data_IF_841403287209
#
_entry.id   IF_841403287209
#
_cell.length_a   1.000
_cell.length_b   1.000
_cell.length_c   1.000
_cell.angle_alpha   90.00
_cell.angle_beta   90.00
_cell.angle_gamma   90.00
#
_symmetry.space_group_name_H-M   'P 1'
#
loop_
_entity.id
_entity.type
_entity.pdbx_description
1 polymer ?
#
# COMPACT_ATOMS: atom_id res chain seq x y z
N UNK A 1 1.34 3.82 -48.78
CA UNK A 1 1.17 2.86 -47.97
C UNK A 1 1.38 3.36 -46.12
N UNK A 2 0.58 3.67 -45.44
CA UNK A 2 -0.63 3.08 -44.85
C UNK A 2 -0.33 3.43 -43.96
N UNK A 3 -1.20 4.14 -43.01
CA UNK A 3 -1.93 4.53 -41.79
C UNK A 3 -2.82 3.18 -41.66
N UNK A 4 -2.67 2.21 -40.89
CA UNK A 4 -3.57 1.05 -40.70
C UNK A 4 -3.76 0.57 -39.62
N UNK A 5 -2.66 1.04 -38.26
CA UNK A 5 -2.43 0.86 -37.27
C UNK A 5 -3.81 1.46 -36.20
N UNK A 6 -4.70 3.02 -36.40
CA UNK A 6 -4.96 3.77 -35.28
C UNK A 6 -6.51 3.30 -35.62
N UNK A 7 -6.94 2.91 -36.41
CA UNK A 7 -8.40 2.54 -36.59
C UNK A 7 -8.76 1.09 -36.18
N UNK A 8 -7.93 0.27 -35.74
CA UNK A 8 -8.05 -0.85 -35.10
C UNK A 8 -8.07 -0.63 -33.69
N UNK A 9 -7.19 0.59 -32.92
CA UNK A 9 -7.42 0.92 -31.52
C UNK A 9 -9.07 1.79 -31.25
N UNK A 10 -9.60 2.49 -32.43
CA UNK A 10 -11.01 2.78 -31.61
C UNK A 10 -11.84 2.18 -31.87
N UNK A 11 -11.89 1.04 -32.55
CA UNK A 11 -13.46 0.12 -32.54
C UNK A 11 -12.77 -0.59 -31.72
N UNK A 12 -12.07 -0.98 -31.03
CA UNK A 12 -11.66 -2.06 -29.68
C UNK A 12 -11.84 -1.19 -28.44
N UNK A 13 -11.66 -0.04 -28.48
CA UNK A 13 -12.06 1.17 -27.09
C UNK A 13 -13.48 0.65 -27.01
N UNK A 14 -14.24 0.86 -28.37
CA UNK A 14 -15.77 1.01 -28.16
C UNK A 14 -16.47 -0.47 -27.97
N UNK A 15 -15.93 -1.61 -28.17
CA UNK A 15 -16.26 -2.50 -27.89
C UNK A 15 -16.10 -3.29 -26.87
N UNK A 16 -14.74 -2.92 -25.98
CA UNK A 16 -14.30 -3.53 -25.04
C UNK A 16 -14.70 -2.12 -23.62
N UNK A 17 -15.31 -1.18 -23.84
CA UNK A 17 -16.40 -0.40 -22.80
C UNK A 17 -17.52 -0.12 -23.19
N UNK A 18 -17.87 -1.21 -24.45
CA UNK A 18 -19.45 -1.57 -24.54
C UNK A 18 -19.68 -2.17 -23.77
N UNK A 19 -19.35 -3.72 -24.30
CA UNK A 19 -19.39 -5.15 -22.93
C UNK A 19 -19.17 -5.04 -21.55
N UNK A 20 -18.83 -4.18 -20.76
CA UNK A 20 -18.93 -4.18 -19.09
C UNK A 20 -19.20 -3.07 -18.76
N UNK A 21 -20.19 -1.99 -19.29
CA UNK A 21 -20.46 -0.71 -18.61
C UNK A 21 -21.95 -1.43 -17.68
N UNK A 22 -22.49 -2.61 -17.97
CA UNK A 22 -23.55 -3.30 -17.33
C UNK A 22 -23.32 -4.40 -16.22
N UNK A 23 -21.90 -4.48 -15.93
CA UNK A 23 -21.77 -5.64 -14.62
C UNK A 23 -20.97 -4.55 -13.82
N UNK A 24 -21.33 -4.97 -12.40
CA UNK A 24 -21.43 -4.05 -11.06
C UNK A 24 -19.51 -4.39 -10.75
N UNK A 25 -18.88 -3.66 -11.11
CA UNK A 25 -17.63 -3.00 -10.48
C UNK A 25 -17.39 -3.28 -9.00
N UNK A 26 -16.60 -4.54 -8.55
CA UNK A 26 -17.21 -5.10 -7.07
C UNK A 26 -15.67 -4.47 -6.78
N UNK A 27 -15.73 -3.26 -5.84
CA UNK A 27 -14.68 -2.70 -5.09
C UNK A 27 -14.80 -3.08 -3.63
N UNK A 28 -14.06 -4.09 -2.43
CA UNK A 28 -13.96 -3.93 -1.40
C UNK A 28 -13.58 -2.55 -1.08
N UNK A 29 -14.08 -1.63 -0.48
CA UNK A 29 -13.40 -0.52 0.46
C UNK A 29 -13.13 -0.65 1.85
N UNK A 30 -12.81 -1.43 2.49
CA UNK A 30 -12.89 -1.97 3.79
C UNK A 30 -11.36 -0.73 4.52
N UNK A 31 -12.92 -0.21 5.38
CA UNK A 31 -11.94 0.57 7.11
C UNK A 31 -11.37 0.00 7.75
N UNK A 32 -11.32 -0.99 8.06
CA UNK A 32 -10.67 -2.42 8.55
C UNK A 32 -9.89 -3.14 7.41
N UNK A 33 -8.74 -3.74 8.37
CA UNK A 33 -7.30 -3.99 7.35
C UNK A 33 -7.96 -5.53 6.75
N UNK A 34 -7.52 -5.50 5.49
CA UNK A 34 -7.81 -6.75 4.50
C UNK A 34 -7.64 -7.51 5.01
N UNK A 35 -8.46 -9.36 5.40
CA UNK A 35 -7.93 -10.06 5.51
C UNK A 35 -6.33 -10.91 5.27
N UNK A 36 -5.92 -11.43 6.41
CA UNK A 36 -4.74 -11.94 5.90
C UNK A 36 -4.82 -13.37 5.01
N UNK A 37 -3.49 -13.78 4.57
CA UNK A 37 -3.02 -14.70 3.70
C UNK A 37 -2.52 -15.56 4.08
N UNK A 38 -2.58 -16.55 4.07
CA UNK A 38 -1.69 -17.89 4.94
C UNK A 38 -0.87 -17.92 4.25
N UNK A 39 0.38 -18.16 4.89
CA UNK A 39 1.97 -18.01 5.08
C UNK A 39 2.70 -19.16 5.90
N UNK A 40 3.79 -19.65 5.00
CA UNK A 40 4.37 -20.90 5.87
C UNK A 40 5.32 -20.48 7.13
N UNK A 41 5.76 -19.41 7.09
CA UNK A 41 6.85 -18.92 8.58
C UNK A 41 5.91 -17.86 8.73
N UNK A 42 5.93 -17.47 10.33
CA UNK A 42 5.73 -16.51 10.77
C UNK A 42 6.75 -14.71 10.69
N UNK A 43 6.11 -14.06 10.09
CA UNK A 43 7.13 -13.04 9.82
C UNK A 43 8.51 -13.01 10.98
N UNK A 44 8.44 -13.19 12.19
CA UNK A 44 10.11 -13.32 12.95
C UNK A 44 10.87 -14.52 12.31
N UNK A 45 10.11 -15.75 11.94
CA UNK A 45 10.63 -17.13 11.39
C UNK A 45 11.76 -16.48 9.85
N UNK A 46 10.64 -15.50 8.97
CA UNK A 46 11.34 -15.23 7.69
C UNK A 46 12.21 -13.91 8.14
N UNK A 47 12.37 -13.15 8.63
CA UNK A 47 13.10 -12.79 9.24
C UNK A 47 14.56 -12.79 9.69
N UNK A 48 14.40 -13.95 10.28
CA UNK A 48 15.61 -14.20 10.80
C UNK A 48 15.93 -15.51 9.90
N UNK A 49 15.69 -16.20 9.10
CA UNK A 49 16.14 -16.81 7.81
C UNK A 49 16.69 -15.37 6.52
N UNK A 50 16.37 -14.37 6.57
CA UNK A 50 16.80 -12.91 5.72
C UNK A 50 18.25 -12.48 6.57
N UNK A 51 17.90 -12.62 7.93
CA UNK A 51 19.29 -12.21 8.64
C UNK A 51 20.55 -13.33 8.83
N UNK A 52 20.29 -14.95 8.53
CA UNK A 52 20.96 -15.47 8.87
C UNK A 52 21.68 -15.61 7.19
N UNK A 53 20.61 -15.82 6.14
CA UNK A 53 21.42 -15.51 4.70
C UNK A 53 22.45 -14.69 4.61
N UNK A 54 22.36 -13.68 5.46
CA UNK A 54 23.24 -12.44 5.44
C UNK A 54 24.30 -12.27 6.20
N UNK A 55 24.60 -13.12 6.81
CA UNK A 55 25.78 -13.05 8.36
C UNK A 55 25.07 -11.94 9.47
N UNK A 56 24.25 -11.57 9.37
CA UNK A 56 23.50 -10.63 10.76
C UNK A 56 23.33 -10.95 11.79
N UNK A 57 23.46 -10.34 12.78
CA UNK A 57 22.50 -11.04 14.19
C UNK A 57 21.15 -10.72 14.16
N UNK A 58 20.32 -12.19 14.81
CA UNK A 58 19.04 -11.38 15.26
C UNK A 58 18.96 -10.86 16.96
N UNK A 59 18.77 -10.16 17.02
CA UNK A 59 18.99 -8.91 18.45
C UNK A 59 18.18 -8.43 18.74
N UNK A 60 17.46 -8.85 20.24
CA UNK A 60 16.38 -8.44 20.66
C UNK A 60 15.58 -7.06 20.43
N UNK A 61 16.54 -5.86 20.10
CA UNK A 61 15.76 -4.91 18.99
C UNK A 61 15.21 -5.19 17.95
N UNK A 62 16.01 -6.00 17.11
CA UNK A 62 15.33 -6.42 15.54
C UNK A 62 13.85 -7.21 16.31
N UNK A 63 14.10 -7.79 17.13
CA UNK A 63 13.00 -8.96 17.54
C UNK A 63 11.82 -8.02 17.97
N UNK A 64 11.72 -7.17 18.44
CA UNK A 64 10.97 -5.90 18.95
C UNK A 64 10.63 -4.93 17.86
N UNK A 65 11.11 -4.75 17.46
CA UNK A 65 10.90 -3.73 16.17
C UNK A 65 9.65 -4.84 15.12
N UNK A 66 10.20 -6.31 14.90
CA UNK A 66 9.02 -6.71 14.02
C UNK A 66 7.57 -7.38 14.68
N UNK A 67 8.13 -7.28 16.10
CA UNK A 67 6.67 -7.66 16.95
C UNK A 67 5.72 -6.70 16.63
N UNK A 68 6.42 -5.56 16.81
CA UNK A 68 5.74 -3.56 17.15
C UNK A 68 5.01 -3.78 15.37
N UNK A 69 5.63 -3.84 14.12
CA UNK A 69 5.67 -3.33 13.42
C UNK A 69 4.44 -4.18 12.95
N UNK A 70 4.18 -5.80 13.49
CA UNK A 70 3.49 -6.74 12.85
C UNK A 70 2.08 -6.83 13.73
N UNK A 71 2.49 -6.51 15.13
CA UNK A 71 1.05 -5.99 15.92
C UNK A 71 -0.26 -5.01 15.14
N UNK A 72 0.29 -4.42 14.15
CA UNK A 72 -0.53 -3.46 14.00
C UNK A 72 -1.03 -3.78 12.36
N UNK A 73 -2.27 -3.67 11.73
CA UNK A 73 -2.47 -3.43 10.41
C UNK A 73 -2.64 -2.03 9.61
N UNK A 74 -1.25 -1.49 9.52
CA UNK A 74 -1.06 0.22 9.25
C UNK A 74 -0.26 0.72 8.59
N UNK A 75 -0.93 1.01 7.22
CA UNK A 75 0.08 2.38 6.89
C UNK A 75 0.78 3.12 8.25
N UNK A 76 2.21 3.47 8.14
CA UNK A 76 3.12 4.05 8.94
C UNK A 76 4.37 4.44 7.96
N UNK A 77 4.80 5.32 8.53
CA UNK A 77 6.49 6.00 8.19
C UNK A 77 7.21 6.04 9.39
N UNK A 78 8.34 6.37 9.11
CA UNK A 78 9.55 5.64 9.98
C UNK A 78 9.33 6.62 11.82
N UNK A 79 8.69 7.83 11.36
CA UNK A 79 8.59 8.81 12.67
C UNK A 79 7.66 8.48 13.49
N UNK A 80 6.30 7.86 12.74
CA UNK A 80 5.06 7.39 13.49
C UNK A 80 5.51 6.23 14.10
N UNK A 81 6.71 5.32 13.53
CA UNK A 81 7.58 4.10 14.18
C UNK A 81 7.71 4.30 15.68
N UNK A 82 8.87 5.57 15.84
CA UNK A 82 9.66 5.89 16.46
C UNK A 82 8.79 6.61 17.26
N UNK A 83 7.86 7.46 17.35
CA UNK A 83 6.99 7.88 17.94
C UNK A 83 6.64 7.00 19.30
N UNK A 84 6.13 5.72 18.71
CA UNK A 84 5.37 4.17 19.46
C UNK A 84 6.33 3.77 20.06
N UNK A 85 7.88 4.26 20.36
CA UNK A 85 8.97 3.11 21.06
C UNK A 85 9.21 3.61 22.02
N UNK A 86 9.64 2.81 23.58
CA UNK A 86 10.03 3.26 24.16
C UNK A 86 10.92 4.68 24.56
N UNK A 87 10.96 5.30 25.92
CA UNK A 87 11.50 6.27 25.07
C UNK A 87 13.51 5.81 25.93
N UNK A 88 14.41 6.87 25.55
CA UNK A 88 15.41 6.73 25.63
C UNK A 88 16.02 6.38 27.00
N UNK A 89 16.88 5.13 27.20
CA UNK A 89 16.91 4.62 28.92
C UNK A 89 16.29 3.50 29.54
N UNK A 90 14.99 3.58 28.92
CA UNK A 90 14.12 2.21 29.22
C UNK A 90 14.18 1.23 27.84
N UNK A 91 14.15 -0.09 29.11
CA UNK A 91 14.04 -1.33 28.21
C UNK A 91 13.16 -1.48 27.01
N UNK A 92 13.87 -2.00 25.80
CA UNK A 92 13.05 -2.00 24.37
C UNK A 92 13.10 -0.80 23.88
N UNK A 93 14.83 -0.11 24.51
CA UNK A 93 14.57 1.17 23.55
C UNK A 93 15.18 0.75 22.31
N UNK A 94 15.00 1.40 21.01
CA UNK A 94 15.43 1.31 19.60
C UNK A 94 15.95 2.94 19.22
N UNK A 95 17.21 2.98 18.52
CA UNK A 95 17.63 4.41 18.25
C UNK A 95 16.95 4.14 17.15
N UNK A 96 16.63 5.80 16.50
CA UNK A 96 16.38 6.02 14.94
C UNK A 96 17.49 5.55 14.11
N UNK A 97 18.21 5.64 14.04
CA UNK A 97 19.51 5.14 13.42
C UNK A 97 18.88 3.40 13.01
N UNK A 98 18.86 2.53 14.39
CA UNK A 98 18.71 1.18 13.96
C UNK A 98 17.25 1.26 13.81
N UNK A 99 16.28 1.97 13.92
CA UNK A 99 14.79 1.77 13.09
C UNK A 99 14.95 1.83 11.70
N UNK A 100 15.45 2.95 11.20
CA UNK A 100 15.44 2.79 9.48
C UNK A 100 16.19 1.90 9.14
N UNK A 101 17.07 1.79 9.56
CA UNK A 101 17.99 0.48 9.39
C UNK A 101 16.97 -0.87 9.11
N UNK A 102 16.47 -0.89 9.92
CA UNK A 102 15.93 -2.45 10.57
C UNK A 102 14.64 -2.38 9.59
N UNK A 103 13.94 -1.10 9.26
CA UNK A 103 12.94 -0.86 8.41
C UNK A 103 13.60 -1.62 6.99
N UNK A 104 14.58 -0.72 6.10
CA UNK A 104 15.46 -1.36 5.01
C UNK A 104 15.60 -2.54 4.74
N UNK A 105 15.67 -3.70 6.05
CA UNK A 105 16.14 -4.80 6.48
C UNK A 105 14.63 -5.50 6.34
N UNK A 106 13.31 -5.10 6.70
CA UNK A 106 12.71 -5.67 6.49
C UNK A 106 11.66 -5.53 4.92
N UNK A 107 12.23 -4.55 4.65
CA UNK A 107 11.90 -4.46 2.99
C UNK A 107 12.38 -5.72 2.35
N UNK A 108 14.24 -5.32 2.51
CA UNK A 108 14.93 -6.24 1.76
C UNK A 108 14.39 -8.00 1.93
N UNK A 109 14.13 -8.06 3.11
CA UNK A 109 13.26 -9.64 3.73
C UNK A 109 12.01 -9.68 3.11
N UNK A 110 11.36 -8.91 1.95
CA UNK A 110 10.27 -9.05 1.79
C UNK A 110 8.84 -9.39 2.80
N UNK A 111 9.14 -8.43 3.98
CA UNK A 111 8.44 -8.64 5.16
C UNK A 111 7.20 -7.08 4.90
N UNK A 112 7.72 -6.33 4.13
CA UNK A 112 7.01 -4.73 3.99
C UNK A 112 7.56 -4.59 2.60
N UNK A 113 6.43 -3.40 2.05
CA UNK A 113 6.87 -2.75 0.92
C UNK A 113 6.98 -1.20 1.74
N UNK A 114 7.61 -0.34 0.42
CA UNK A 114 7.52 0.89 0.57
C UNK A 114 7.31 1.57 -0.45
N UNK A 115 6.99 3.42 -0.33
CA UNK A 115 6.79 4.26 -1.52
C UNK A 115 6.66 5.35 -1.05
N UNK A 116 6.72 6.12 -2.01
CA UNK A 116 6.82 7.46 -1.57
C UNK A 116 5.77 8.46 -1.79
N UNK A 117 5.26 9.19 -0.84
CA UNK A 117 3.66 9.58 -0.29
C UNK A 117 3.95 10.80 0.19
N UNK A 118 3.61 12.00 -0.86
CA UNK A 118 3.61 13.47 0.14
C UNK A 118 4.79 13.82 1.28
N UNK A 119 5.78 13.37 0.03
CA UNK A 119 7.16 13.90 0.62
C UNK A 119 7.84 13.30 1.56
N UNK A 120 7.26 11.57 2.00
CA UNK A 120 7.37 10.96 3.13
C UNK A 120 7.51 9.32 2.82
N UNK A 121 8.48 8.64 2.95
CA UNK A 121 8.27 7.33 2.96
C UNK A 121 7.29 6.44 3.75
N UNK A 122 6.17 5.94 3.33
CA UNK A 122 5.24 4.95 4.03
C UNK A 122 5.77 3.59 3.62
N UNK A 123 5.73 2.73 4.72
CA UNK A 123 6.13 1.36 4.41
C UNK A 123 4.20 0.56 5.24
N UNK A 124 4.44 -0.45 4.48
CA UNK A 124 2.72 -1.59 4.19
C UNK A 124 3.42 -2.66 4.73
N UNK A 125 2.45 -3.75 5.13
CA UNK A 125 2.81 -5.05 4.91
C UNK A 125 2.34 -5.75 3.76
N UNK A 126 3.95 -6.53 3.51
CA UNK A 126 3.86 -7.30 2.24
C UNK A 126 3.53 -8.32 2.38
N UNK A 127 4.30 -9.40 3.56
CA UNK A 127 3.92 -10.59 3.66
C UNK A 127 2.59 -10.73 4.56
N UNK A 128 2.15 -12.00 4.04
CA UNK A 128 0.63 -12.35 4.62
C UNK A 128 -0.11 -11.09 4.65
N UNK A 129 0.00 -10.42 3.88
CA UNK A 129 -1.29 -8.96 3.44
C UNK A 129 -1.35 -9.48 1.94
N UNK A 130 -2.85 -8.86 1.70
CA UNK A 130 -3.31 -9.11 0.45
C UNK A 130 -3.27 -8.03 -0.87
N UNK A 131 -2.99 -8.31 -1.88
CA UNK A 131 -2.61 -6.71 -2.43
C UNK A 131 -4.04 -6.26 -2.69
N UNK A 132 -3.24 -4.94 -2.67
CA UNK A 132 -4.62 -3.97 -2.38
C UNK A 132 -3.82 -2.81 -3.11
N UNK A 133 -4.95 -1.69 -3.44
CA UNK A 133 -4.56 0.08 -4.23
C UNK A 133 -4.70 0.69 -2.92
N UNK A 134 -4.55 1.94 -3.14
CA UNK A 134 -4.85 3.12 -1.97
C UNK A 134 -5.94 4.01 -3.28
N UNK A 135 -6.74 4.73 -1.95
CA UNK A 135 -7.10 6.03 -2.26
C UNK A 135 -6.21 6.70 -1.44
N UNK A 136 -5.97 8.14 -1.34
CA UNK A 136 -4.75 9.09 -0.70
C UNK A 136 -5.89 10.55 -0.65
N UNK A 137 -6.22 11.05 0.34
CA UNK A 137 -6.75 12.07 0.83
C UNK A 137 -5.97 13.00 0.99
N UNK A 138 -5.59 13.98 0.34
CA UNK A 138 -4.89 15.24 0.28
C UNK A 138 -5.24 15.89 0.99
N UNK A 139 -6.26 16.37 1.96
CA UNK A 139 -6.63 17.14 2.97
C UNK A 139 -5.77 16.80 4.61
N UNK A 140 -6.59 15.24 4.57
CA UNK A 140 -6.15 14.72 6.05
C UNK A 140 -5.38 13.44 5.95
N UNK A 141 -4.53 13.36 4.72
CA UNK A 141 -3.40 12.36 4.48
C UNK A 141 -3.94 10.96 5.12
N UNK A 142 -5.15 10.55 5.07
CA UNK A 142 -5.88 9.07 5.27
C UNK A 142 -5.45 8.58 3.74
N UNK A 143 -5.32 7.30 4.07
CA UNK A 143 -5.10 6.17 3.23
C UNK A 143 -6.30 5.28 3.47
N UNK A 144 -6.76 4.69 2.00
CA UNK A 144 -8.00 3.91 2.17
C UNK A 144 -7.21 2.72 1.36
N UNK A 145 -7.31 1.71 1.86
CA UNK A 145 -7.60 -0.07 1.16
C UNK A 145 -8.73 -0.01 0.07
N UNK A 146 -8.46 -0.34 -0.95
CA UNK A 146 -9.33 -1.51 -2.01
C UNK A 146 -8.55 -2.53 -2.76
N UNK A 147 -9.50 -3.32 -3.27
CA UNK A 147 -9.29 -4.22 -4.25
C UNK A 147 -10.42 -4.10 -5.29
N UNK A 148 -9.99 -4.57 -6.66
CA UNK A 148 -10.77 -4.13 -7.63
C UNK A 148 -10.24 -5.43 -8.69
N UNK A 149 -11.01 -6.50 -8.59
CA UNK A 149 -10.84 -7.31 -9.92
C UNK A 149 -10.76 -6.87 -11.56
N UNK A 150 -11.80 -5.88 -11.35
CA UNK A 150 -11.77 -5.02 -12.72
C UNK A 150 -10.00 -3.91 -13.19
N UNK A 151 -9.41 -4.03 -12.08
CA UNK A 151 -7.78 -3.26 -12.21
C UNK A 151 -7.19 -4.59 -12.87
N UNK A 152 -7.26 -5.48 -11.83
CA UNK A 152 -6.46 -6.42 -12.22
C UNK A 152 -6.71 -7.36 -13.54
N UNK A 153 -7.82 -7.86 -13.89
CA UNK A 153 -7.73 -8.37 -15.15
C UNK A 153 -7.60 -6.89 -16.48
N UNK A 154 -7.54 -5.77 -16.21
CA UNK A 154 -7.06 -5.22 -17.03
C UNK A 154 -5.80 -4.99 -17.29
N UNK A 155 -4.72 -4.69 -15.71
CA UNK A 155 -3.36 -4.89 -16.23
C UNK A 155 -3.21 -6.43 -16.52
N UNK A 156 -3.69 -7.34 -16.24
CA UNK A 156 -3.40 -8.65 -17.34
C UNK A 156 -3.33 -8.61 -18.86
N UNK A 157 -4.78 -7.89 -18.93
CA UNK A 157 -5.13 -7.82 -20.29
C UNK A 157 -4.14 -6.87 -21.38
N UNK A 158 -3.48 -6.19 -20.96
CA UNK A 158 -2.60 -4.65 -21.30
C UNK A 158 -1.28 -5.84 -21.13
N UNK A 159 -0.92 -6.44 -20.19
CA UNK A 159 0.21 -7.44 -20.28
C UNK A 159 0.50 -8.33 -21.48
N UNK A 160 -0.77 -8.98 -21.47
CA UNK A 160 -0.57 -10.02 -22.49
C UNK A 160 -0.37 -9.44 -23.97
N UNK A 161 -1.32 -8.14 -24.28
CA UNK A 161 -1.12 -7.26 -25.29
C UNK A 161 0.09 -7.42 -25.53
N UNK A 162 1.23 -6.97 -25.05
CA UNK A 162 2.29 -6.34 -25.36
C UNK A 162 3.58 -7.19 -25.15
N UNK A 163 2.99 -8.89 -24.36
CA UNK A 163 3.83 -9.81 -24.25
C UNK A 163 4.61 -9.92 -22.97
N UNK A 164 4.50 -8.67 -22.34
CA UNK A 164 4.60 -8.12 -21.11
C UNK A 164 4.35 -9.07 -19.70
N UNK A 165 5.52 -9.82 -18.89
CA UNK A 165 4.80 -10.29 -17.72
C UNK A 165 4.84 -9.51 -16.52
N UNK A 166 3.31 -9.81 -16.05
CA UNK A 166 3.15 -8.42 -14.88
C UNK A 166 3.38 -8.86 -13.65
N UNK A 167 4.36 -8.61 -12.55
CA UNK A 167 4.68 -9.44 -11.52
C UNK A 167 4.08 -8.34 -10.48
N UNK A 168 4.00 -6.68 -10.52
CA UNK A 168 3.01 -6.53 -9.36
C UNK A 168 2.89 -5.09 -10.11
N UNK A 169 2.11 -4.40 -9.50
CA UNK A 169 1.87 -3.16 -9.64
C UNK A 169 1.10 -2.63 -8.57
N UNK A 170 1.40 -1.02 -8.44
CA UNK A 170 0.76 -0.17 -7.00
C UNK A 170 -0.06 1.18 -8.42
N UNK A 171 -1.45 1.06 -7.55
CA UNK A 171 -1.87 2.57 -7.68
C UNK A 171 -2.37 2.80 -6.50
N UNK A 172 -2.22 4.33 -6.71
CA UNK A 172 -2.55 5.36 -5.63
C UNK A 172 -3.55 6.49 -6.04
N UNK A 173 -4.46 6.58 -5.80
CA UNK A 173 -5.47 7.93 -6.58
C UNK A 173 -5.56 8.94 -5.49
N UNK A 174 -5.19 10.55 -5.80
CA UNK A 174 -5.08 11.09 -4.65
C UNK A 174 -6.70 12.08 -5.17
N UNK A 175 -6.89 12.31 -3.66
CA UNK A 175 -8.49 12.95 -3.80
C UNK A 175 -8.73 13.23 -2.41
N UNK A 176 -10.33 13.93 -2.07
CA UNK A 176 -10.81 14.23 -0.73
C UNK A 176 -11.64 12.74 -0.07
N UNK A 177 -11.32 12.31 1.07
CA UNK A 177 -12.30 11.60 1.52
C UNK A 177 -13.78 12.25 1.99
N UNK A 178 -14.77 11.33 2.51
CA UNK A 178 -15.71 11.96 2.33
C UNK A 178 -15.99 12.73 3.26
N UNK A 179 -15.34 12.66 4.28
CA UNK A 179 -15.47 13.50 5.77
C UNK A 179 -15.05 14.88 5.84
N UNK A 180 -13.64 15.22 5.07
CA UNK A 180 -12.98 16.73 4.51
C UNK A 180 -14.46 17.03 3.53
N UNK A 181 -14.71 15.99 2.30
CA UNK A 181 -16.13 16.70 1.58
C UNK A 181 -16.83 17.55 2.73
N UNK A 182 -17.03 16.14 3.29
CA UNK A 182 -18.44 17.63 4.12
C UNK A 182 -17.89 18.36 5.13
N UNK A 183 -16.90 18.44 5.29
CA UNK A 183 -16.14 19.40 6.77
C UNK A 183 -16.18 20.76 5.86
N UNK A 184 -16.07 20.35 3.98
CA UNK A 184 -15.50 21.75 3.67
C UNK A 184 -16.73 22.29 3.09
N UNK A 185 -17.92 21.17 3.25
CA UNK A 185 -19.57 22.24 2.46
C UNK A 185 -19.70 22.71 3.70
N UNK A 186 -19.93 22.11 5.17
CA UNK A 186 -20.15 23.19 6.17
C UNK A 186 -19.52 24.48 6.23
N UNK A 187 -18.57 24.65 5.93
CA UNK A 187 -17.73 25.72 6.13
C UNK A 187 -18.53 26.93 5.11
N UNK A 188 -18.91 26.38 3.82
CA UNK A 188 -19.15 27.23 2.66
C UNK A 188 -20.68 27.76 3.23
N UNK A 189 -21.57 26.87 3.40
CA UNK A 189 -22.89 27.53 4.04
C UNK A 189 -22.60 28.22 4.85
N UNK A 190 -21.81 28.67 6.05
CA UNK A 190 -22.11 29.26 7.49
C UNK A 190 -21.46 30.69 6.72
N UNK A 191 -20.95 30.96 5.58
CA UNK A 191 -20.34 32.18 5.14
C UNK A 191 -20.85 32.83 4.48
N UNK A 192 -21.81 32.16 3.44
CA UNK A 192 -22.86 32.81 2.55
C UNK A 192 -24.41 33.01 2.99
N UNK A 193 -24.37 32.86 4.33
CA UNK A 193 -25.43 33.73 5.20
C UNK A 193 -24.91 34.81 5.88
N UNK A 194 -24.83 36.50 5.07
CA UNK A 194 -24.91 37.48 5.58
C UNK A 194 -25.66 38.19 4.76
#
# INVERSE_FOLDING_TARGET
>A
MECGGFRRLLLFFLEYFAIRLSDEVRVSIDQASLGSVEVSLTPQQRFEEYLQSRGLRHTDQRRFLIDLVFSRHEHFDADMLIDNLPRKGKPGYVSPATVYRTLKEFVDAGLLNSFQLDGRTVFEHDYGYPQHDHLYCTQCRKLVEFQSDALTELRDAVGAEHGFRVYDHRLIINGMCSDCVKSRRRKKRKQDLV
#
